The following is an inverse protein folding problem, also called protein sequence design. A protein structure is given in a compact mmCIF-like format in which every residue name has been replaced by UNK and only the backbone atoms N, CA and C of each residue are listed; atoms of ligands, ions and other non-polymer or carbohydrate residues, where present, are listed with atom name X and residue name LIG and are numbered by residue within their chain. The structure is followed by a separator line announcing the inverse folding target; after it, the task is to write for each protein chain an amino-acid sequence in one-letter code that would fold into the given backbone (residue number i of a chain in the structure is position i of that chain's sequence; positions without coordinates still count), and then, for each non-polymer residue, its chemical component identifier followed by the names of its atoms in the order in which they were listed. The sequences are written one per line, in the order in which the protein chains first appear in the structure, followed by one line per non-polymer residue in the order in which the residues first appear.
data_IF_117259319347
#
_entry.id   IF_117259319347
#
_cell.length_a   1.000
_cell.length_b   1.000
_cell.length_c   1.000
_cell.angle_alpha   90.00
_cell.angle_beta   90.00
_cell.angle_gamma   90.00
#
_symmetry.space_group_name_H-M   'P 1'
#
loop_
_entity.id
_entity.type
_entity.pdbx_description
1 polymer ?
#
# COMPACT_ATOMS: atom_id res chain seq x y z
N UNK A 1 3.44 6.08 -24.79
CA UNK A 1 3.90 4.97 -25.14
C UNK A 1 4.10 4.07 -23.91
N UNK A 2 3.43 2.90 -23.40
CA UNK A 2 4.12 2.23 -22.48
C UNK A 2 5.15 1.39 -22.81
N UNK A 3 6.28 1.39 -22.27
CA UNK A 3 7.16 0.78 -22.40
C UNK A 3 6.91 -0.94 -21.41
N UNK A 4 6.43 -2.01 -22.29
CA UNK A 4 5.85 -3.07 -21.23
C UNK A 4 7.45 -4.01 -21.53
N UNK A 5 8.17 -3.40 -20.64
CA UNK A 5 9.24 -4.87 -20.35
C UNK A 5 8.63 -6.00 -20.44
N UNK A 6 8.79 -6.63 -21.48
CA UNK A 6 8.12 -8.17 -21.82
C UNK A 6 9.02 -8.64 -20.40
N UNK A 7 8.71 -9.35 -19.74
CA UNK A 7 9.73 -9.88 -19.03
C UNK A 7 9.62 -11.49 -19.45
N UNK A 8 10.72 -11.70 -20.27
CA UNK A 8 10.84 -13.30 -20.92
C UNK A 8 10.65 -14.37 -20.01
N UNK A 9 10.05 -15.05 -20.13
CA UNK A 9 9.72 -16.46 -19.31
C UNK A 9 10.71 -17.41 -19.45
N UNK A 10 11.34 -17.78 -18.15
CA UNK A 10 12.31 -18.34 -17.45
C UNK A 10 11.02 -19.36 -16.57
N UNK A 11 11.13 -20.55 -16.04
CA UNK A 11 10.52 -21.67 -15.57
C UNK A 11 9.53 -21.07 -15.11
N UNK A 12 8.36 -21.53 -14.76
CA UNK A 12 7.05 -20.81 -13.63
C UNK A 12 7.41 -21.01 -12.50
N UNK A 13 8.19 -19.77 -12.10
CA UNK A 13 7.72 -19.26 -10.42
C UNK A 13 6.87 -19.99 -9.47
N UNK A 14 6.82 -20.86 -9.03
CA UNK A 14 5.64 -20.88 -7.86
C UNK A 14 5.00 -19.70 -7.63
N UNK A 15 3.59 -19.92 -8.23
CA UNK A 15 2.74 -18.84 -7.62
C UNK A 15 1.68 -19.10 -6.48
N UNK A 16 1.65 -17.69 -5.21
CA UNK A 16 0.47 -18.08 -4.43
C UNK A 16 -0.34 -16.97 -4.83
N UNK A 17 -1.70 -17.46 -4.26
CA UNK A 17 -2.50 -16.22 -4.81
C UNK A 17 -3.49 -16.06 -3.33
N UNK A 18 -3.54 -14.68 -3.04
CA UNK A 18 -4.70 -14.36 -1.76
C UNK A 18 -6.01 -13.67 -2.07
N UNK A 19 -6.59 -13.60 -1.70
CA UNK A 19 -7.79 -12.53 -1.94
C UNK A 19 -7.28 -11.41 -0.41
N UNK A 20 -7.46 -10.18 -0.81
CA UNK A 20 -7.41 -9.21 0.30
C UNK A 20 -8.74 -9.10 0.63
N UNK A 21 -8.66 -8.72 2.33
CA UNK A 21 -10.05 -8.15 2.69
C UNK A 21 -10.02 -7.06 3.79
N UNK A 22 -10.86 -6.50 3.88
CA UNK A 22 -10.98 -4.99 4.34
C UNK A 22 -10.27 -4.38 5.36
N UNK A 23 -9.07 -4.00 5.68
CA UNK A 23 -7.95 -3.61 6.61
C UNK A 23 -9.42 -2.73 7.60
N UNK A 24 -8.79 -3.00 9.27
CA UNK A 24 -9.07 -2.38 10.14
C UNK A 24 -8.12 -1.30 10.97
N UNK A 25 -8.10 -0.28 9.74
CA UNK A 25 -7.15 1.20 10.51
C UNK A 25 -6.99 1.09 12.13
N UNK A 26 -6.40 1.12 12.69
CA UNK A 26 -6.51 1.71 14.02
C UNK A 26 -5.88 3.30 14.23
N UNK A 27 -5.44 3.89 12.88
CA UNK A 27 -5.20 5.06 13.58
C UNK A 27 -6.38 6.18 13.22
N UNK A 28 -7.22 6.46 14.07
CA UNK A 28 -8.67 7.30 13.86
C UNK A 28 -8.25 8.63 13.02
N UNK A 29 -6.97 8.83 12.87
CA UNK A 29 -6.58 10.22 12.01
C UNK A 29 -6.60 9.69 10.39
N UNK A 30 -6.27 8.59 10.21
CA UNK A 30 -6.80 7.79 8.79
C UNK A 30 -8.23 8.40 8.78
N UNK A 31 -8.65 8.33 7.09
CA UNK A 31 -10.08 8.68 6.89
C UNK A 31 -9.98 8.81 5.28
N UNK A 32 -11.38 7.85 5.08
CA UNK A 32 -11.38 8.05 3.52
C UNK A 32 -11.44 9.03 2.92
N UNK A 33 -10.71 9.31 1.48
CA UNK A 33 -10.92 10.06 0.44
C UNK A 33 -11.84 9.91 -0.66
N UNK A 34 -12.38 10.82 -0.72
CA UNK A 34 -13.68 11.27 -1.94
C UNK A 34 -13.41 11.71 -3.25
N UNK A 35 -12.03 12.14 -3.52
CA UNK A 35 -11.71 13.00 -5.07
C UNK A 35 -10.67 12.12 -5.28
N UNK A 36 -11.10 11.58 -6.84
CA UNK A 36 -10.29 11.10 -7.65
C UNK A 36 -8.83 11.54 -7.60
N UNK A 37 -7.99 10.91 -8.71
CA UNK A 37 -6.87 11.73 -9.35
C UNK A 37 -6.61 12.82 -9.63
N UNK A 38 -7.66 13.49 -10.30
CA UNK A 38 -7.94 14.72 -10.71
C UNK A 38 -8.79 15.88 -10.17
N UNK A 39 -8.77 15.06 -8.87
CA UNK A 39 -9.72 16.15 -8.27
C UNK A 39 -11.06 16.31 -8.45
N UNK A 40 -11.86 15.36 -9.07
CA UNK A 40 -12.82 15.26 -9.24
C UNK A 40 -14.10 14.59 -7.95
N UNK A 41 -15.02 15.11 -7.54
CA UNK A 41 -15.37 14.64 -6.51
C UNK A 41 -16.34 13.07 -6.61
N UNK A 42 -16.20 12.03 -5.96
CA UNK A 42 -16.86 11.08 -5.90
C UNK A 42 -18.12 11.55 -5.15
N UNK A 43 -19.16 12.02 -5.78
CA UNK A 43 -20.23 12.66 -4.87
C UNK A 43 -20.96 11.71 -3.82
N UNK A 44 -21.41 10.51 -5.01
CA UNK A 44 -22.55 9.14 -3.97
C UNK A 44 -21.72 8.66 -3.10
N UNK A 45 -20.28 8.85 -2.94
CA UNK A 45 -19.38 8.74 -1.65
C UNK A 45 -19.38 9.65 -0.59
N UNK A 46 -19.26 10.61 -1.34
CA UNK A 46 -19.55 12.09 -0.20
C UNK A 46 -20.83 12.54 0.32
N UNK A 47 -21.45 12.42 0.13
CA UNK A 47 -23.41 12.12 0.05
C UNK A 47 -23.49 11.32 1.71
N UNK A 48 -22.65 9.97 0.98
CA UNK A 48 -23.10 9.00 2.39
C UNK A 48 -21.68 9.19 3.16
N UNK A 49 -20.58 9.38 3.42
CA UNK A 49 -19.49 9.78 4.09
C UNK A 49 -18.87 8.40 4.05
N UNK A 50 -19.08 7.53 3.02
CA UNK A 50 -18.26 6.05 3.07
C UNK A 50 -18.23 5.16 1.70
N UNK A 51 -17.39 4.74 1.69
CA UNK A 51 -17.39 3.58 0.83
C UNK A 51 -17.28 2.53 0.97
N UNK A 52 -17.81 1.28 1.03
CA UNK A 52 -17.86 -0.25 1.42
C UNK A 52 -16.97 -1.09 0.78
N UNK A 53 -15.74 -1.48 1.78
CA UNK A 53 -15.16 -2.44 1.12
C UNK A 53 -15.65 -3.88 1.01
N UNK A 54 -16.76 -4.12 1.52
CA UNK A 54 -17.32 -5.37 1.76
C UNK A 54 -17.19 -6.17 0.40
N UNK A 55 -17.80 -6.15 -0.69
CA UNK A 55 -17.72 -6.32 -2.34
C UNK A 55 -17.23 -6.80 -3.14
N UNK A 56 -15.43 -6.59 -3.19
CA UNK A 56 -14.56 -6.36 -3.76
C UNK A 56 -13.96 -7.83 -3.78
N UNK A 57 -13.19 -7.68 -5.22
CA UNK A 57 -12.41 -9.00 -5.78
C UNK A 57 -11.35 -8.31 -5.87
N UNK A 58 -10.44 -8.14 -4.75
CA UNK A 58 -8.73 -8.20 -5.29
C UNK A 58 -7.97 -9.08 -4.60
N UNK A 59 -7.13 -9.86 -5.59
CA UNK A 59 -6.63 -10.85 -5.20
C UNK A 59 -5.49 -10.44 -5.67
N UNK A 60 -4.39 -10.83 -4.65
CA UNK A 60 -2.78 -10.70 -5.04
C UNK A 60 -2.19 -11.99 -5.59
N UNK A 61 -1.68 -12.45 -6.51
CA UNK A 61 -0.95 -13.45 -7.42
C UNK A 61 0.39 -13.38 -6.82
N UNK A 62 0.98 -13.63 -6.24
CA UNK A 62 2.92 -13.69 -6.04
C UNK A 62 3.74 -14.56 -6.35
N UNK A 63 5.24 -14.69 -7.04
CA UNK A 63 5.99 -15.62 -6.87
C UNK A 63 6.37 -16.14 -5.53
N UNK A 64 6.52 -17.44 -5.06
CA UNK A 64 7.16 -17.45 -3.80
C UNK A 64 8.72 -17.97 -3.28
N UNK A 65 8.94 -18.22 -5.03
CA UNK A 65 10.47 -17.54 -4.86
C UNK A 65 11.29 -17.50 -6.69
N UNK A 66 11.16 -15.86 -6.45
CA UNK A 66 11.22 -15.14 -7.47
C UNK A 66 12.64 -15.15 -8.03
N UNK A 67 13.14 -15.33 -9.07
CA UNK A 67 14.88 -15.24 -9.37
C UNK A 67 15.23 -14.08 -9.34
N UNK A 68 14.17 -12.83 -8.19
CA UNK A 68 15.39 -11.64 -8.34
C UNK A 68 15.52 -11.76 -7.27
N UNK A 69 16.26 -10.69 -6.25
CA UNK A 69 16.24 -10.54 -4.77
C UNK A 69 15.45 -9.56 -4.29
N UNK A 70 14.28 -9.50 -4.75
CA UNK A 70 12.78 -8.60 -4.45
C UNK A 70 11.42 -9.27 -4.66
N UNK A 71 10.66 -8.89 -4.05
CA UNK A 71 9.04 -9.45 -3.78
C UNK A 71 8.28 -9.15 -5.70
N UNK A 72 7.98 -9.91 -6.27
CA UNK A 72 7.39 -9.58 -7.44
C UNK A 72 5.60 -10.51 -7.05
N UNK A 73 4.89 -9.08 -7.87
CA UNK A 73 3.43 -9.89 -7.81
C UNK A 73 2.39 -8.84 -8.71
N UNK A 74 1.12 -9.32 -8.92
CA UNK A 74 -0.09 -9.37 -9.73
C UNK A 74 -1.17 -8.75 -9.08
N UNK A 75 -1.36 -7.71 -9.28
CA UNK A 75 -3.12 -7.78 -8.38
C UNK A 75 -4.19 -7.71 -9.65
N UNK A 76 -4.97 -8.70 -9.54
CA UNK A 76 -6.50 -8.54 -9.98
C UNK A 76 -7.36 -7.22 -9.25
N UNK A 77 -7.62 -6.43 -9.37
CA UNK A 77 -8.43 -5.48 -8.65
C UNK A 77 -9.62 -5.21 -9.38
N UNK A 78 -11.26 -5.36 -8.43
CA UNK A 78 -12.52 -5.09 -9.00
C UNK A 78 -12.83 -4.19 -7.80
N UNK A 79 -14.17 -3.21 -8.68
CA UNK A 79 -15.38 -2.74 -7.52
C UNK A 79 -14.54 -1.69 -6.67
N UNK A 80 -12.97 -1.24 -6.91
CA UNK A 80 -12.59 -0.36 -5.95
C UNK A 80 -13.19 1.08 -6.23
N UNK A 81 -12.76 2.46 -5.31
CA UNK A 81 -12.94 3.46 -6.34
C UNK A 81 -12.71 3.83 -7.68
N UNK A 82 -13.18 4.32 -8.49
CA UNK A 82 -13.01 4.93 -9.69
C UNK A 82 -12.37 6.17 -10.14
N UNK A 83 -11.07 5.72 -11.45
CA UNK A 83 -9.93 6.76 -11.27
C UNK A 83 -8.99 7.19 -10.39
N UNK A 84 -8.84 6.33 -9.07
CA UNK A 84 -8.18 6.28 -7.64
C UNK A 84 -7.41 5.85 -7.48
N UNK A 85 -6.03 6.05 -7.27
CA UNK A 85 -4.56 5.50 -6.88
C UNK A 85 -4.82 4.97 -5.30
N UNK A 86 -3.93 3.69 -5.49
CA UNK A 86 -3.93 3.24 -4.31
C UNK A 86 -2.55 2.79 -4.34
N UNK A 87 -1.77 2.95 -2.95
CA UNK A 87 -0.65 3.11 -2.70
C UNK A 87 -0.39 0.81 -2.58
N UNK A 88 0.42 0.37 -2.81
CA UNK A 88 0.88 -0.99 -2.62
C UNK A 88 2.18 -1.20 -1.23
N UNK A 89 1.85 -1.63 -0.54
CA UNK A 89 2.96 -2.16 0.71
C UNK A 89 3.29 -3.84 0.62
N UNK A 90 4.55 -3.81 1.24
CA UNK A 90 4.83 -4.90 1.44
C UNK A 90 5.00 -4.92 3.29
N UNK A 91 4.32 -5.27 4.44
CA UNK A 91 5.11 -5.17 5.54
C UNK A 91 5.23 -6.15 6.26
N UNK A 92 6.26 -6.48 7.32
CA UNK A 92 6.92 -7.52 8.23
C UNK A 92 5.09 -7.49 9.09
N UNK A 93 5.29 -8.99 10.01
CA UNK A 93 4.84 -8.85 11.20
C UNK A 93 5.64 -9.34 12.34
N UNK A 94 5.43 -7.57 12.91
CA UNK A 94 6.79 -7.91 14.23
C UNK A 94 5.43 -8.78 15.24
N UNK A 95 6.44 -9.65 16.12
CA UNK A 95 5.93 -10.38 17.26
C UNK A 95 5.84 -9.91 18.38
N UNK A 96 6.04 -8.55 18.64
CA UNK A 96 5.89 -7.42 19.65
C UNK A 96 4.91 -6.21 19.60
N UNK A 97 4.45 -5.70 20.86
CA UNK A 97 3.87 -4.27 20.34
C UNK A 97 2.57 -4.68 20.77
N UNK A 98 1.85 -3.74 20.99
CA UNK A 98 0.34 -4.08 21.19
C UNK A 98 -1.02 -4.65 20.07
N UNK A 99 -0.20 -4.12 18.61
CA UNK A 99 -0.77 -5.23 17.77
C UNK A 99 0.00 -5.81 17.04
N UNK A 100 1.45 -6.62 18.03
CA UNK A 100 1.99 -7.44 17.51
C UNK A 100 1.48 -8.91 17.14
N UNK A 101 1.92 -9.96 16.23
CA UNK A 101 1.30 -10.98 15.78
C UNK A 101 1.42 -12.36 16.59
N UNK A 102 2.38 -12.26 17.86
CA UNK A 102 2.97 -13.08 18.75
C UNK A 102 3.43 -14.18 17.97
N UNK A 103 3.19 -15.04 18.68
CA UNK A 103 3.91 -16.78 17.90
C UNK A 103 3.36 -16.64 16.46
N UNK A 104 2.43 -15.81 15.54
CA UNK A 104 2.97 -15.89 14.44
C UNK A 104 3.12 -14.82 13.81
N UNK A 105 4.36 -14.08 14.47
CA UNK A 105 4.91 -13.06 13.56
C UNK A 105 6.39 -13.80 13.25
N UNK A 106 6.89 -12.64 12.41
CA UNK A 106 8.45 -12.98 11.95
C UNK A 106 9.86 -11.74 12.01
N UNK A 107 10.01 -11.45 13.31
CA UNK A 107 11.10 -10.08 13.42
C UNK A 107 12.04 -10.09 12.70
N UNK A 108 12.36 -11.45 11.69
CA UNK A 108 13.44 -11.26 10.68
C UNK A 108 13.44 -10.78 9.45
N UNK A 109 11.74 -11.40 9.18
CA UNK A 109 11.50 -10.37 8.41
C UNK A 109 10.68 -9.02 8.13
N UNK A 110 10.79 -8.87 9.27
CA UNK A 110 10.11 -7.47 9.43
C UNK A 110 10.96 -6.63 9.60
N UNK A 111 12.32 -7.12 10.22
CA UNK A 111 13.72 -6.39 10.37
C UNK A 111 14.37 -6.10 9.07
N UNK A 112 14.33 -7.27 8.08
CA UNK A 112 14.80 -7.16 7.02
C UNK A 112 14.25 -5.90 5.94
N UNK A 113 13.00 -6.32 5.94
CA UNK A 113 12.38 -5.06 5.59
C UNK A 113 12.11 -3.91 6.10
N UNK A 114 12.16 -2.96 7.04
CA UNK A 114 12.35 -2.57 7.45
C UNK A 114 14.06 -1.40 7.03
N UNK A 115 14.97 -2.41 7.51
CA UNK A 115 16.02 -2.34 6.96
C UNK A 115 16.35 -2.12 5.22
N UNK A 116 15.61 -2.36 4.75
CA UNK A 116 16.01 -2.35 2.88
C UNK A 116 14.62 -1.27 2.68
N UNK A 117 13.10 -0.36 3.59
CA UNK A 117 12.61 0.15 3.22
C UNK A 117 12.54 1.24 4.33
N UNK A 118 11.65 0.70 5.08
CA UNK A 118 11.13 2.11 6.42
C UNK A 118 10.62 1.25 7.44
N UNK A 119 10.24 2.26 8.29
CA UNK A 119 9.54 1.78 9.89
C UNK A 119 8.06 2.72 9.85
N UNK A 120 7.37 2.00 10.16
CA UNK A 120 5.89 2.22 10.04
C UNK A 120 5.38 1.86 11.64
N UNK A 121 4.78 2.63 11.95
CA UNK A 121 3.75 2.49 13.60
C UNK A 121 2.34 2.63 13.60
N UNK A 122 1.64 2.16 13.43
CA UNK A 122 0.12 2.31 13.39
C UNK A 122 -0.84 3.39 14.49
N UNK A 123 0.07 3.53 15.78
CA UNK A 123 -0.27 4.54 16.18
C UNK A 123 0.56 5.73 16.62
N UNK A 124 0.47 6.35 15.65
CA UNK A 124 2.08 7.47 15.24
C UNK A 124 1.56 8.14 16.83
N UNK A 125 2.90 8.18 17.18
CA UNK A 125 3.30 8.76 18.42
C UNK A 125 4.31 9.84 17.45
N UNK A 126 4.59 10.89 18.10
CA UNK A 126 5.60 11.63 17.66
C UNK A 126 6.37 11.32 17.39
N UNK A 127 7.63 11.25 16.17
CA UNK A 127 7.33 12.32 15.01
C UNK A 127 6.27 11.79 13.98
N UNK A 128 5.67 10.89 14.17
CA UNK A 128 4.58 10.64 12.93
C UNK A 128 4.88 9.20 12.77
N UNK A 129 4.27 9.25 11.72
CA UNK A 129 3.83 7.37 11.58
C UNK A 129 5.08 6.65 10.77
N UNK A 130 6.26 7.75 10.39
CA UNK A 130 7.42 7.39 9.57
C UNK A 130 8.42 7.35 10.22
N UNK A 131 8.99 6.59 11.11
CA UNK A 131 10.67 6.19 11.45
C UNK A 131 11.44 5.46 11.02
N UNK A 132 12.90 6.41 11.55
CA UNK A 132 14.58 5.82 11.14
C UNK A 132 14.39 4.35 11.96
N UNK A 133 15.69 4.10 11.49
CA UNK A 133 16.28 2.73 12.20
C UNK A 133 16.85 2.69 13.48
N UNK A 134 17.24 4.31 13.72
CA UNK A 134 17.27 4.34 15.66
C UNK A 134 16.17 4.51 16.30
N UNK A 135 15.17 4.61 15.66
CA UNK A 135 13.88 4.94 16.40
C UNK A 135 13.46 3.06 16.48
N UNK A 136 13.47 2.51 15.44
CA UNK A 136 13.60 0.88 15.31
C UNK A 136 13.69 0.20 16.78
N UNK A 137 15.32 0.61 16.78
CA UNK A 137 16.65 0.18 17.03
C UNK A 137 15.97 0.17 18.81
N UNK A 138 15.52 1.26 19.28
CA UNK A 138 15.51 2.07 20.95
C UNK A 138 13.85 1.41 21.41
N UNK A 139 13.00 1.52 20.27
CA UNK A 139 11.25 1.20 20.93
C UNK A 139 11.08 -0.45 20.12
N UNK A 140 11.57 -0.95 19.59
CA UNK A 140 11.01 -2.40 19.33
C UNK A 140 12.66 -3.45 19.51
N UNK A 141 13.92 -3.50 19.15
CA UNK A 141 14.65 -4.09 19.17
C UNK A 141 15.24 -3.83 20.98
N UNK A 142 15.70 -3.33 21.31
CA UNK A 142 16.67 -2.89 22.52
C UNK A 142 15.28 -2.34 23.94
N UNK A 143 14.13 -2.13 23.80
CA UNK A 143 12.55 -2.06 24.27
C UNK A 143 12.83 -3.61 25.22
N UNK A 144 12.52 -3.24 26.74
CA UNK A 144 12.56 -4.09 27.45
C UNK A 144 10.74 -5.13 27.17
N UNK A 145 10.54 -6.21 27.54
CA UNK A 145 9.56 -7.68 27.46
C UNK A 145 8.50 -6.06 28.01
N UNK A 146 7.31 -6.05 26.96
CA UNK A 146 6.12 -5.29 27.65
C UNK A 146 6.49 -3.78 27.35
N UNK A 147 7.30 -3.25 26.27
CA UNK A 147 7.55 -1.65 26.21
C UNK A 147 7.39 -1.56 24.96
N UNK A 148 7.85 -2.82 23.97
CA UNK A 148 7.88 -3.07 22.71
C UNK A 148 7.14 -2.25 22.03
N UNK A 149 6.98 -1.45 21.13
CA UNK A 149 5.60 -0.43 20.30
C UNK A 149 5.76 -1.46 19.49
N UNK A 150 4.61 -1.46 18.36
CA UNK A 150 4.48 -1.85 17.05
C UNK A 150 4.61 -1.58 15.96
N UNK A 151 6.00 -1.61 15.22
CA UNK A 151 7.01 -0.85 14.60
C UNK A 151 7.04 -1.88 13.32
N UNK A 152 6.40 -1.42 12.20
CA UNK A 152 6.38 -2.21 10.91
C UNK A 152 8.01 -2.24 10.18
N UNK A 153 8.43 -3.12 9.68
CA UNK A 153 8.84 -2.55 8.54
C UNK A 153 8.48 -2.66 7.04
N UNK A 154 8.48 -1.96 6.53
CA UNK A 154 7.77 -1.78 5.28
C UNK A 154 8.53 -1.44 3.86
N UNK A 155 8.14 -2.13 2.69
CA UNK A 155 8.22 -1.59 1.37
C UNK A 155 6.78 -0.68 0.88
N UNK A 156 7.24 0.55 0.40
CA UNK A 156 5.91 1.32 -0.86
C UNK A 156 6.30 1.27 -1.86
N UNK A 157 5.88 0.14 -3.00
CA UNK A 157 6.07 -0.63 -3.95
C UNK A 157 5.96 0.21 -5.39
N UNK A 158 4.94 0.66 -4.61
CA UNK A 158 4.30 2.16 -6.28
C UNK A 158 2.44 2.26 -5.74
N UNK A 159 2.23 2.80 -6.67
CA UNK A 159 0.78 2.68 -7.05
C UNK A 159 0.33 1.98 -8.01
N UNK A 160 -1.01 2.45 -8.15
CA UNK A 160 -1.98 1.56 -9.53
C UNK A 160 -2.96 2.61 -9.14
N UNK A 161 -3.69 2.79 -10.26
CA UNK A 161 -4.92 3.67 -10.67
C UNK A 161 -6.04 2.54 -11.15
N UNK A 162 -6.94 3.01 -10.76
CA UNK A 162 -8.10 2.38 -11.66
C UNK A 162 -8.82 3.17 -12.36
N UNK A 163 -9.63 2.45 -13.29
CA UNK A 163 -10.16 2.64 -14.46
C UNK A 163 -11.88 3.40 -14.19
N UNK A 164 -12.41 3.74 -14.92
CA UNK A 164 -13.56 4.70 -14.64
C UNK A 164 -14.70 3.16 -13.92
N UNK A 165 -14.29 2.21 -13.72
CA UNK A 165 -15.35 1.08 -13.21
C UNK A 165 -15.22 0.78 -11.94
N UNK A 166 -13.67 1.51 -11.40
CA UNK A 166 -12.64 0.75 -10.49
C UNK A 166 -12.16 -0.39 -10.46
N UNK A 167 -11.45 -0.82 -11.60
CA UNK A 167 -10.82 -1.92 -12.08
C UNK A 167 -9.33 -1.76 -12.45
N UNK A 168 -8.45 -2.62 -11.64
CA UNK A 168 -7.39 -2.36 -12.43
C UNK A 168 -6.20 -3.77 -12.64
N UNK A 169 -5.45 -4.14 -13.54
CA UNK A 169 -4.88 -5.77 -13.46
C UNK A 169 -3.19 -4.89 -13.60
N UNK A 170 -2.58 -5.19 -12.56
CA UNK A 170 -1.20 -4.49 -12.57
C UNK A 170 -0.12 -5.26 -12.10
N UNK A 171 1.30 -5.56 -13.08
CA UNK A 171 2.07 -6.07 -11.87
C UNK A 171 3.03 -5.63 -11.59
N UNK A 172 3.55 -5.74 -10.68
CA UNK A 172 4.42 -4.82 -9.78
C UNK A 172 5.51 -5.86 -9.29
N UNK A 173 6.84 -4.80 -8.48
CA UNK A 173 8.02 -5.67 -7.96
C UNK A 173 8.38 -4.90 -6.62
N UNK A 174 8.59 -4.80 -5.73
CA UNK A 174 9.76 -4.33 -4.47
C UNK A 174 10.80 -4.20 -4.83
N UNK A 175 11.30 -4.14 -6.06
CA UNK A 175 12.58 -3.51 -6.64
C UNK A 175 12.86 -2.11 -6.18
N UNK A 176 12.30 -1.43 -5.57
CA UNK A 176 12.01 -0.06 -5.92
C UNK A 176 10.94 -0.15 -3.92
N UNK A 177 11.61 1.30 -3.41
CA UNK A 177 10.96 1.60 -2.18
C UNK A 177 10.61 2.82 -2.34
N UNK A 178 9.30 3.53 -2.88
CA UNK A 178 9.34 4.78 -2.94
C UNK A 178 8.60 5.62 -1.67
N UNK A 179 8.56 6.67 -1.47
CA UNK A 179 8.41 7.78 -0.44
C UNK A 179 6.60 7.76 -0.29
N UNK A 180 6.46 8.97 -1.57
CA UNK A 180 5.51 9.53 -1.93
C UNK A 180 4.98 9.10 -3.65
N UNK A 181 3.60 9.52 -3.88
CA UNK A 181 3.21 9.59 -4.81
C UNK A 181 2.54 11.07 -4.77
N UNK A 182 3.25 11.95 -6.13
CA UNK A 182 2.56 13.20 -6.60
C UNK A 182 2.11 13.41 -7.92
N UNK A 183 0.91 13.84 -8.26
CA UNK A 183 0.56 14.60 -9.16
C UNK A 183 1.35 15.87 -9.95
N UNK A 184 0.96 15.52 -11.44
CA UNK A 184 1.48 16.74 -11.90
C UNK A 184 1.57 18.68 -11.73
N UNK A 185 0.28 18.52 -11.32
CA UNK A 185 -0.41 19.82 -10.75
C UNK A 185 0.17 19.92 -9.43
N UNK A 186 0.62 19.54 -8.38
CA UNK A 186 1.25 19.57 -7.23
C UNK A 186 2.02 20.71 -6.65
N UNK A 187 2.93 21.09 -7.43
CA UNK A 187 4.08 22.45 -7.02
C UNK A 187 5.41 22.17 -6.39
N UNK A 188 5.12 21.20 -5.36
CA UNK A 188 6.09 20.86 -4.29
C UNK A 188 6.06 19.14 -4.44
N UNK A 189 7.63 18.97 -3.54
CA UNK A 189 8.06 17.79 -3.88
C UNK A 189 9.32 17.23 -4.62
N UNK A 190 9.63 16.33 -5.12
CA UNK A 190 10.92 15.59 -5.85
C UNK A 190 9.61 14.67 -7.05
N UNK A 191 9.76 15.03 -7.98
CA UNK A 191 9.32 14.60 -9.10
C UNK A 191 9.93 13.52 -9.54
N UNK A 192 10.70 12.42 -9.55
CA UNK A 192 12.12 11.49 -9.56
C UNK A 192 11.55 10.57 -10.84
N UNK A 193 10.52 9.77 -10.57
CA UNK A 193 10.27 8.89 -11.55
C UNK A 193 8.53 9.08 -11.90
N UNK A 194 8.62 8.74 -12.95
CA UNK A 194 7.23 8.74 -13.81
C UNK A 194 6.45 7.43 -13.02
N UNK A 195 5.40 7.62 -12.37
CA UNK A 195 4.62 6.03 -12.31
C UNK A 195 3.64 5.98 -13.20
N UNK A 196 3.13 6.89 -14.23
CA UNK A 196 2.27 6.77 -14.93
C UNK A 196 1.69 8.11 -15.94
N UNK A 197 0.91 7.68 -17.21
CA UNK A 197 0.12 8.88 -17.85
C UNK A 197 -1.85 7.88 -17.55
N UNK A 198 -1.94 8.39 -17.06
CA UNK A 198 -3.67 8.09 -16.78
C UNK A 198 -4.40 8.78 -17.04
N UNK A 199 -5.96 7.90 -17.91
CA UNK A 199 -6.78 8.78 -18.48
C UNK A 199 -8.09 8.67 -17.20
N UNK A 200 -8.65 9.82 -16.93
CA UNK A 200 -9.52 10.05 -16.09
C UNK A 200 -10.70 10.20 -16.87
N UNK A 201 -11.80 9.47 -16.52
CA UNK A 201 -12.78 9.63 -17.38
C UNK A 201 -14.35 8.88 -16.92
N UNK A 202 -15.40 9.22 -16.87
CA UNK A 202 -16.49 8.59 -16.77
C UNK A 202 -18.01 9.21 -17.72
N UNK A 203 -18.20 8.73 -18.61
CA UNK A 203 -18.42 9.09 -20.00
C UNK A 203 -19.65 8.41 -19.98
N UNK A 204 -19.99 7.51 -19.74
CA UNK A 204 -21.32 6.28 -19.58
C UNK A 204 -21.87 6.38 -18.28
N UNK A 205 -23.18 6.23 -18.16
CA UNK A 205 -23.91 5.89 -16.74
C UNK A 205 -24.04 4.65 -16.70
N UNK A 206 -24.14 4.27 -15.65
CA UNK A 206 -24.20 4.97 -14.30
C UNK A 206 -22.93 5.32 -14.33
N UNK A 207 -22.20 6.62 -13.92
CA UNK A 207 -21.31 7.57 -13.22
C UNK A 207 -20.53 7.40 -12.37
N UNK A 208 -20.46 5.69 -12.04
CA UNK A 208 -19.82 4.96 -11.19
C UNK A 208 -18.79 6.12 -10.39
N UNK A 209 -19.39 6.36 -8.85
CA UNK A 209 -19.02 7.39 -7.49
C UNK A 209 -18.81 8.57 -7.97
N UNK A 210 -19.37 8.90 -9.23
CA UNK A 210 -19.66 10.50 -9.98
C UNK A 210 -21.10 10.86 -9.89
N UNK A 211 -21.26 12.00 -9.67
CA UNK A 211 -23.13 12.73 -9.63
C UNK A 211 -23.39 12.91 -10.98
N UNK A 212 -22.37 12.92 -12.02
CA UNK A 212 -22.24 13.44 -13.70
C UNK A 212 -20.96 13.38 -14.25
N UNK A 213 -21.55 12.80 -15.68
CA UNK A 213 -20.28 12.46 -16.79
C UNK A 213 -18.72 13.30 -16.32
N UNK A 214 -17.67 12.49 -16.24
CA UNK A 214 -16.49 13.19 -16.22
C UNK A 214 -16.09 13.16 -17.63
N UNK A 215 -15.96 13.81 -18.48
CA UNK A 215 -14.54 14.51 -19.87
C UNK A 215 -13.68 13.61 -19.53
N UNK A 216 -12.98 12.69 -20.70
CA UNK A 216 -11.68 12.40 -20.33
C UNK A 216 -10.27 13.72 -20.43
N UNK A 217 -9.19 13.57 -19.37
CA UNK A 217 -8.34 14.17 -18.78
C UNK A 217 -7.09 13.34 -18.79
N UNK A 218 -6.36 13.84 -19.04
CA UNK A 218 -4.68 13.26 -18.39
C UNK A 218 -3.79 13.42 -17.73
N UNK A 219 -4.23 12.58 -16.64
CA UNK A 219 -3.53 13.09 -15.37
C UNK A 219 -2.35 12.04 -14.99
N UNK A 220 -0.61 12.88 -15.18
CA UNK A 220 0.46 12.29 -14.54
C UNK A 220 0.88 12.14 -13.05
N UNK A 221 1.12 11.24 -12.94
CA UNK A 221 1.76 10.38 -11.62
C UNK A 221 3.09 10.49 -11.66
N UNK A 222 3.73 10.52 -9.96
CA UNK A 222 5.09 10.35 -10.30
C UNK A 222 5.29 10.06 -8.76
N UNK A 223 6.71 9.33 -8.61
CA UNK A 223 7.31 8.65 -7.02
C UNK A 223 8.46 9.71 -6.98
N UNK A 224 8.57 9.72 -5.83
CA UNK A 224 9.56 10.79 -4.74
C UNK A 224 10.37 9.11 -4.27
N UNK A 225 11.89 9.32 -4.01
CA UNK A 225 12.46 8.42 -3.24
C UNK A 225 12.70 9.25 -1.53
N UNK A 226 12.92 8.58 -0.62
CA UNK A 226 13.41 9.19 0.39
C UNK A 226 15.23 9.46 0.27
N UNK A 227 14.98 10.54 0.73
CA UNK A 227 16.52 11.12 0.66
C UNK A 227 17.36 10.16 1.73
N UNK A 228 18.67 9.86 1.51
CA UNK A 228 19.13 8.69 2.30
C UNK A 228 19.16 7.11 2.14
N UNK A 229 18.06 6.81 1.71
CA UNK A 229 17.70 5.60 1.10
C UNK A 229 18.08 5.09 -0.01
N UNK A 230 18.18 3.84 -0.20
CA UNK A 230 19.15 2.96 -1.37
C UNK A 230 17.88 2.97 -2.44
N UNK A 231 18.30 3.47 -3.61
CA UNK A 231 16.90 3.86 -4.83
C UNK A 231 16.64 2.08 -5.43
N UNK A 232 17.64 1.08 -5.52
CA UNK A 232 17.38 -0.16 -5.22
C UNK A 232 16.81 -1.37 -4.07
N UNK A 233 16.20 -1.82 -3.95
CA UNK A 233 15.91 -2.32 -2.74
C UNK A 233 16.73 -3.45 -3.49
N UNK A 234 17.50 -4.81 -2.63
CA UNK A 234 17.44 -6.10 -2.78
C UNK A 234 17.47 -6.70 -1.25
N UNK A 235 16.36 -7.68 -1.24
CA UNK A 235 16.40 -8.47 -0.05
C UNK A 235 17.31 -9.17 0.40
N UNK A 236 17.87 -9.27 1.33
CA UNK A 236 18.70 -10.46 1.69
C UNK A 236 18.33 -11.81 1.70
N UNK A 237 18.88 -13.09 1.25
CA UNK A 237 18.19 -14.17 1.14
C UNK A 237 17.83 -14.86 2.25
N UNK A 238 16.37 -15.64 1.74
CA UNK A 238 15.97 -16.06 3.29
C UNK A 238 14.34 -16.01 2.87
N UNK A 239 13.66 -16.83 4.00
CA UNK A 239 12.29 -17.03 3.80
C UNK A 239 11.75 -15.74 4.58
N UNK A 240 10.43 -15.16 4.14
CA UNK A 240 9.58 -14.02 4.26
C UNK A 240 8.53 -14.20 4.88
N UNK A 241 7.68 -14.14 5.90
CA UNK A 241 6.66 -14.12 6.41
C UNK A 241 6.25 -12.62 6.69
N UNK A 242 5.34 -12.05 5.84
CA UNK A 242 4.83 -11.06 5.37
C UNK A 242 3.21 -10.80 5.31
N UNK A 243 2.91 -9.71 5.42
CA UNK A 243 1.14 -8.97 4.94
C UNK A 243 1.50 -7.66 4.09
N UNK A 244 0.54 -8.59 2.90
CA UNK A 244 0.22 -7.02 1.99
C UNK A 244 -0.77 -5.83 2.27
N UNK A 245 -0.75 -4.76 2.19
CA UNK A 245 -1.63 -3.70 2.41
C UNK A 245 -1.64 -2.73 1.16
N UNK A 246 -2.71 -2.39 1.21
CA UNK A 246 -3.23 -0.90 -0.26
C UNK A 246 -3.39 0.02 1.02
N UNK A 247 -3.38 1.35 0.40
CA UNK A 247 -3.61 2.28 1.30
C UNK A 247 -4.23 3.36 0.21
N UNK A 248 -5.58 3.94 0.49
CA UNK A 248 -5.69 4.83 -0.50
C UNK A 248 -4.89 6.57 -0.69
N UNK A 249 -4.77 5.92 -2.12
CA UNK A 249 -3.42 7.68 -2.26
C UNK A 249 -4.58 8.26 -2.85
N UNK A 250 -4.92 9.16 -2.64
CA UNK A 250 -5.78 10.07 -3.41
C UNK A 250 -4.46 11.66 -3.39
N UNK A 251 -3.87 12.41 -3.93
CA UNK A 251 -2.61 13.75 -4.12
C UNK A 251 -3.16 14.29 -2.71
N UNK A 252 -2.25 15.08 -2.12
CA UNK A 252 -2.33 15.72 -0.98
C UNK A 252 -3.42 16.90 -1.33
N UNK A 253 -4.78 16.98 -1.43
CA UNK A 253 -5.26 17.98 -1.72
C UNK A 253 -5.91 19.08 -1.04
N UNK A 254 -5.38 20.43 -1.97
CA UNK A 254 -5.48 21.38 -1.38
C UNK A 254 -6.62 22.27 -0.26
N UNK A 255 -7.52 20.52 -0.47
CA UNK A 255 -8.78 20.80 0.71
C UNK A 255 -8.05 19.75 2.07
N UNK A 256 -7.59 19.00 1.84
CA UNK A 256 -7.50 17.77 2.54
C UNK A 256 -6.01 17.98 3.81
N UNK A 257 -6.49 19.19 4.74
CA UNK A 257 -5.45 18.94 5.71
C UNK A 257 -5.96 18.45 6.41
N UNK A 258 -5.61 18.42 8.05
CA UNK A 258 -6.07 17.59 9.14
C UNK A 258 -7.40 17.77 9.82
N UNK A 259 -7.89 18.39 9.88
CA UNK A 259 -9.19 19.45 9.87
C UNK A 259 -9.92 19.41 8.86
N UNK A 260 -9.65 18.55 7.21
CA UNK A 260 -10.95 18.60 6.58
C UNK A 260 -11.90 17.07 6.79
N UNK A 261 -13.06 17.06 6.99
CA UNK A 261 -13.92 15.78 6.81
C UNK A 261 -13.65 15.01 5.69
N UNK A 262 -13.10 15.35 4.73
CA UNK A 262 -13.03 15.18 2.92
C UNK A 262 -11.85 14.48 2.29
N UNK A 263 -11.00 14.97 3.30
CA UNK A 263 -9.50 14.64 3.25
C UNK A 263 -8.40 14.27 4.35
N UNK A 264 -8.05 13.50 4.95
CA UNK A 264 -7.46 13.27 6.28
C UNK A 264 -6.02 12.38 5.79
N UNK A 265 -5.25 12.08 6.77
CA UNK A 265 -4.42 10.67 6.12
C UNK A 265 -5.01 9.98 5.96
N UNK A 266 -3.39 8.94 5.09
CA UNK A 266 -3.99 7.93 4.17
C UNK A 266 -4.59 6.51 4.84
N UNK A 267 -6.06 6.73 4.98
CA UNK A 267 -6.74 5.42 5.26
C UNK A 267 -6.01 3.90 4.63
N UNK A 268 -5.55 3.25 5.17
CA UNK A 268 -4.90 1.79 4.59
C UNK A 268 -6.51 0.85 4.84
N UNK A 269 -6.82 0.21 3.61
CA UNK A 269 -8.25 -0.12 3.17
C UNK A 269 -8.19 -1.44 2.79
N UNK A 270 -7.45 -2.49 2.33
CA UNK A 270 -7.33 -3.64 2.06
C UNK A 270 -5.98 -4.43 2.49
N UNK A 271 -6.05 -5.73 3.10
CA UNK A 271 -4.90 -6.54 3.58
C UNK A 271 -4.93 -7.36 3.19
N UNK A 272 -4.15 -8.72 2.77
CA UNK A 272 -4.33 -10.19 3.00
C UNK A 272 -4.70 -10.48 3.88
N UNK A 273 -4.10 -10.31 5.20
CA UNK A 273 -4.65 -10.52 6.36
C UNK A 273 -4.71 -9.09 8.00
N UNK A 274 -5.27 -9.30 8.91
CA UNK A 274 -5.74 -8.54 10.06
C UNK A 274 -6.38 -9.19 10.87
N UNK A 275 -6.04 -8.04 12.38
CA UNK A 275 -6.65 -8.38 13.17
C UNK A 275 -8.15 -8.52 13.67
N UNK A 276 -8.92 -9.48 14.34
CA UNK A 276 -10.03 -9.38 14.82
C UNK A 276 -10.75 -8.32 15.83
N UNK A 277 -12.14 -8.61 15.78
CA UNK A 277 -12.73 -7.08 16.12
C UNK A 277 -11.93 -7.17 17.47
N UNK A 278 -11.16 -8.48 18.52
CA UNK A 278 -11.11 -8.52 20.29
C UNK A 278 -9.43 -7.80 19.52
N UNK A 279 -9.24 -7.33 18.74
CA UNK A 279 -7.74 -7.08 18.42
C UNK A 279 -6.32 -8.49 18.41
N UNK A 280 -6.80 -9.77 18.18
CA UNK A 280 -6.00 -10.78 18.19
C UNK A 280 -5.80 -10.71 16.63
N UNK A 281 -4.21 -11.00 16.34
CA UNK A 281 -3.75 -11.23 15.11
C UNK A 281 -4.32 -12.46 14.47
N UNK A 282 -4.68 -12.61 12.86
CA UNK A 282 -5.22 -13.25 12.11
C UNK A 282 -4.10 -14.65 12.59
N UNK A 283 -4.78 -15.61 12.57
CA UNK A 283 -3.61 -17.14 12.52
C UNK A 283 -4.21 -17.74 11.60
N UNK A 284 -4.49 -17.60 10.54
CA UNK A 284 -5.14 -18.52 9.20
C UNK A 284 -3.93 -18.37 8.02
N UNK A 285 -2.92 -19.35 8.08
CA UNK A 285 -1.33 -19.13 7.52
C UNK A 285 -2.04 -19.32 5.98
N UNK A 286 -3.13 -19.46 5.18
CA UNK A 286 -3.61 -19.10 3.97
C UNK A 286 -3.59 -17.77 3.17
N UNK A 287 -3.55 -16.68 4.07
CA UNK A 287 -3.51 -15.65 3.61
C UNK A 287 -2.34 -14.82 4.24
N UNK A 288 -1.64 -15.66 4.70
CA UNK A 288 -0.17 -14.76 4.56
C UNK A 288 0.64 -15.07 3.32
N UNK A 289 1.85 -14.12 3.49
CA UNK A 289 2.59 -13.71 2.06
C UNK A 289 3.50 -14.58 2.51
N UNK A 290 3.83 -15.39 1.90
CA UNK A 290 5.55 -16.32 2.21
C UNK A 290 5.81 -16.61 0.99
N UNK A 291 7.15 -15.80 0.81
CA UNK A 291 8.24 -16.18 -0.52
C UNK A 291 10.06 -16.60 0.20
N UNK A 292 10.67 -16.94 -0.54
CA UNK A 292 12.06 -16.75 -0.37
C UNK A 292 12.64 -16.51 -1.39
N UNK A 293 13.59 -15.57 -1.14
CA UNK A 293 14.99 -14.95 -2.01
C UNK A 293 15.84 -15.90 -2.10
N UNK A 294 16.58 -16.46 -3.05
CA UNK A 294 17.30 -17.30 -3.37
C UNK A 294 18.61 -16.74 -2.59
N UNK A 295 19.54 -17.32 -2.52
CA UNK A 295 21.33 -16.48 -1.91
C UNK A 295 21.99 -16.86 -3.77
#
# INVERSE_FOLDING_TARGET
MSSSNAISSTNPTSQATCKLIPYRDPWQMAKPRFWDIDDQPLQEFIDTGQFIYHDQQVTLTYATHPDTPYFVGHLHARSLKPNFAYQIKLLGKPVSGERGWGEFGDDISNERLGKAGRWWEDVAAPPGPNLDDAYYEVNYQNAAPGQKRTIYGYLYMGAFVTDEQGNADVDFSSRYSYHICWQDKQTKGQREVVAGDYTVQSTTAPYYGYGHPVEPRQVKLWYEYQAGRSREVKLPPGTYNCRFLITEETFHNLMGGMDDLNGGFYQSVLTSEDFDAAGHPDNNPDNDVVFTIGG
#
